data_IF_617700033494
#
_entry.id   IF_617700033494
#
_cell.length_a   1.000
_cell.length_b   1.000
_cell.length_c   1.000
_cell.angle_alpha   90.00
_cell.angle_beta   90.00
_cell.angle_gamma   90.00
#
_symmetry.space_group_name_H-M   'P 1'
#
loop_
_entity.id
_entity.type
_entity.pdbx_description
1 polymer ?
#
# COMPACT_ATOMS: atom_id res chain seq x y z
N UNK A 1 24.49 16.45 4.66
CA UNK A 1 24.48 16.32 3.56
C UNK A 1 23.73 14.69 3.25
N UNK A 2 22.34 15.41 3.25
CA UNK A 2 20.91 14.47 2.77
C UNK A 2 21.39 13.83 1.32
N UNK A 3 21.94 12.57 1.28
CA UNK A 3 22.06 12.18 0.13
C UNK A 3 20.54 11.82 -0.76
N UNK A 4 20.52 12.62 -2.06
CA UNK A 4 18.93 12.26 -2.72
C UNK A 4 19.10 10.70 -3.23
N UNK A 5 18.99 10.03 -2.09
CA UNK A 5 18.33 8.37 -2.37
C UNK A 5 17.38 8.33 -3.11
N UNK A 6 17.57 7.82 -4.33
CA UNK A 6 15.63 7.51 -5.15
C UNK A 6 15.60 6.09 -4.61
N UNK A 7 14.34 5.85 -4.30
CA UNK A 7 13.55 4.55 -3.80
C UNK A 7 12.67 4.15 -4.97
N UNK A 8 12.87 2.82 -5.42
CA UNK A 8 11.72 2.42 -6.21
C UNK A 8 11.01 0.96 -5.53
N UNK A 9 9.99 1.04 -5.36
CA UNK A 9 8.84 0.58 -4.96
C UNK A 9 8.12 -0.68 -6.21
N UNK A 10 8.63 -1.93 -6.34
CA UNK A 10 7.86 -2.79 -7.29
C UNK A 10 6.60 -3.45 -7.03
N UNK A 11 5.97 -3.48 -7.14
CA UNK A 11 4.71 -4.13 -7.13
C UNK A 11 4.16 -5.09 -8.22
N UNK A 12 4.06 -6.23 -7.61
CA UNK A 12 3.22 -7.35 -8.46
C UNK A 12 1.88 -6.85 -9.03
N UNK A 13 1.26 -7.07 -10.17
CA UNK A 13 -0.36 -5.89 -10.21
C UNK A 13 -1.27 -7.68 -10.22
N UNK A 14 -0.85 -8.05 -11.44
CA UNK A 14 -1.74 -9.42 -11.38
C UNK A 14 -2.94 -9.39 -11.74
N UNK A 15 -3.97 -10.27 -11.44
CA UNK A 15 -5.34 -10.09 -11.06
C UNK A 15 -5.60 -9.53 -9.21
N UNK A 16 -4.83 -8.65 -8.90
CA UNK A 16 -4.79 -8.55 -7.22
C UNK A 16 -5.97 -7.58 -6.82
N UNK A 17 -6.70 -7.99 -6.08
CA UNK A 17 -7.48 -6.64 -5.73
C UNK A 17 -7.01 -5.21 -5.31
N UNK A 18 -7.49 -3.59 -5.63
CA UNK A 18 -6.95 -2.84 -5.21
C UNK A 18 -6.22 -2.69 -3.91
N UNK A 19 -7.32 -2.97 -2.93
CA UNK A 19 -6.88 -2.86 -1.73
C UNK A 19 -5.83 -3.86 -1.02
N UNK A 20 -5.46 -4.82 -1.74
CA UNK A 20 -4.54 -5.48 -1.46
C UNK A 20 -2.82 -4.86 -2.28
N UNK A 21 -3.43 -4.40 -3.09
CA UNK A 21 -1.49 -3.71 -3.97
C UNK A 21 -1.66 -2.75 -3.06
N UNK A 22 -2.94 -1.45 -2.64
CA UNK A 22 -2.77 -0.56 -2.28
C UNK A 22 -1.69 -1.07 -0.65
N UNK A 23 -1.96 -1.97 -0.02
CA UNK A 23 -1.67 -2.40 1.24
C UNK A 23 -0.21 -2.76 1.30
N UNK A 24 0.40 -3.56 0.27
CA UNK A 24 1.61 -3.49 -0.43
C UNK A 24 2.97 -2.77 -0.68
N UNK A 25 2.34 -1.54 -1.00
CA UNK A 25 2.65 -0.57 -1.44
C UNK A 25 3.27 0.69 -0.28
N UNK A 26 2.06 0.13 0.65
CA UNK A 26 1.75 1.08 1.99
C UNK A 26 3.04 0.28 2.86
N UNK A 27 3.22 -1.04 2.84
CA UNK A 27 4.08 -2.23 3.47
C UNK A 27 5.64 -1.58 3.07
N UNK A 28 5.80 -1.54 1.53
CA UNK A 28 7.03 -1.02 1.31
C UNK A 28 7.72 0.39 1.43
N UNK A 29 6.71 0.72 1.73
CA UNK A 29 7.04 2.46 1.61
C UNK A 29 7.48 2.52 3.40
N UNK A 30 6.62 1.78 4.24
CA UNK A 30 7.38 1.23 5.90
C UNK A 30 8.62 0.55 5.96
N UNK A 31 9.25 -0.01 4.58
CA UNK A 31 10.24 -0.72 4.69
C UNK A 31 11.28 0.30 4.75
N UNK A 32 11.07 1.33 3.77
CA UNK A 32 12.01 2.05 3.25
C UNK A 32 12.08 3.19 4.63
N UNK A 33 10.87 3.79 5.12
CA UNK A 33 11.00 4.52 6.01
C UNK A 33 11.47 4.27 7.77
N UNK A 34 11.12 2.96 7.68
CA UNK A 34 11.94 2.25 9.03
C UNK A 34 12.81 1.18 9.15
N UNK A 35 13.60 1.01 8.24
CA UNK A 35 14.82 0.10 8.13
C UNK A 35 15.64 0.80 7.38
N UNK A 36 17.05 0.83 7.94
CA UNK A 36 18.33 1.25 7.28
C UNK A 36 18.59 0.27 6.10
N UNK A 37 18.69 0.90 4.40
CA UNK A 37 18.87 0.25 3.69
C UNK A 37 20.48 -0.15 3.44
N UNK A 38 21.86 0.24 4.10
CA UNK A 38 22.82 -0.39 4.43
C UNK A 38 22.82 -1.27 5.00
N UNK A 39 22.39 -2.03 5.50
CA UNK A 39 22.64 -2.98 6.28
C UNK A 39 22.54 -4.63 5.33
N UNK A 40 23.41 -5.32 5.62
CA UNK A 40 23.15 -6.38 4.61
C UNK A 40 22.33 -7.38 5.17
N UNK A 41 21.21 -7.56 4.25
CA UNK A 41 20.00 -8.45 4.57
C UNK A 41 20.38 -10.02 4.73
N UNK A 42 21.83 -10.59 4.38
CA UNK A 42 21.98 -11.51 4.64
C UNK A 42 22.62 -12.08 6.18
N UNK A 43 22.55 -11.05 6.90
CA UNK A 43 23.12 -10.84 8.02
C UNK A 43 22.23 -10.61 9.19
N UNK A 44 21.03 -10.21 8.78
CA UNK A 44 19.68 -10.29 9.42
C UNK A 44 19.51 -11.78 10.62
N UNK A 45 19.29 -11.69 11.46
CA UNK A 45 18.56 -13.05 12.32
C UNK A 45 17.13 -13.14 11.89
N UNK A 46 16.16 -14.44 11.72
CA UNK A 46 15.19 -14.61 11.24
C UNK A 46 14.37 -13.93 12.42
N UNK A 47 14.12 -13.38 13.56
CA UNK A 47 13.66 -12.46 14.76
C UNK A 47 13.44 -11.05 14.55
N UNK A 48 14.54 -10.41 14.05
CA UNK A 48 15.02 -9.53 13.43
C UNK A 48 14.12 -9.23 12.02
N UNK A 49 14.12 -10.07 11.21
CA UNK A 49 13.08 -9.95 10.06
C UNK A 49 11.85 -10.06 10.05
N UNK A 50 11.16 -11.11 11.58
CA UNK A 50 10.04 -11.16 11.21
C UNK A 50 9.28 -9.63 12.36
N UNK A 51 10.27 -9.32 12.58
CA UNK A 51 9.88 -8.07 13.72
C UNK A 51 10.03 -6.70 12.43
N UNK A 52 10.77 -6.54 11.73
CA UNK A 52 10.69 -5.36 10.27
C UNK A 52 9.21 -5.72 9.39
N UNK A 53 9.09 -6.98 9.32
CA UNK A 53 7.79 -7.24 8.97
C UNK A 53 6.73 -7.05 9.48
N UNK A 54 6.53 -6.86 10.82
CA UNK A 54 5.44 -6.48 11.76
C UNK A 54 5.68 -4.82 11.86
N UNK A 55 6.47 -4.37 11.93
CA UNK A 55 6.69 -3.14 11.82
C UNK A 55 6.54 -2.49 10.48
N UNK A 56 6.48 -3.14 9.53
CA UNK A 56 6.12 -2.65 7.76
C UNK A 56 4.80 -2.75 8.04
N UNK A 57 3.85 -4.30 8.32
CA UNK A 57 2.65 -4.17 8.62
C UNK A 57 2.06 -3.38 9.54
N UNK A 58 2.62 -2.89 10.24
CA UNK A 58 2.02 -1.94 11.54
C UNK A 58 2.11 -0.46 10.98
N UNK A 59 3.20 -0.04 10.32
CA UNK A 59 2.89 0.99 9.18
C UNK A 59 1.91 1.20 8.40
N UNK A 60 1.96 0.16 7.07
CA UNK A 60 0.70 0.25 6.47
C UNK A 60 -0.52 0.11 7.06
N UNK A 61 -0.57 -0.54 7.73
CA UNK A 61 -2.34 -0.16 8.81
C UNK A 61 -2.59 0.95 9.43
N UNK A 62 -1.35 1.53 9.65
CA UNK A 62 -2.03 3.02 10.41
C UNK A 62 -1.35 3.87 9.38
N UNK A 63 -0.67 4.09 8.44
CA UNK A 63 -1.25 4.49 6.98
C UNK A 63 -2.32 4.80 6.68
N UNK A 64 -2.32 3.06 5.83
CA UNK A 64 -3.91 3.38 5.18
C UNK A 64 -5.66 3.69 6.15
N UNK A 65 -5.34 3.31 7.11
CA UNK A 65 -6.22 3.51 8.40
C UNK A 65 -5.88 4.47 9.64
N UNK A 66 -5.99 5.74 9.78
CA UNK A 66 -5.26 6.90 11.22
C UNK A 66 -6.30 6.68 11.52
N UNK A 67 -5.82 6.64 13.11
CA UNK A 67 -6.55 6.31 14.34
C UNK A 67 -7.77 7.29 14.59
N UNK A 68 -7.73 8.15 14.17
CA UNK A 68 -8.80 9.20 14.38
C UNK A 68 -9.87 8.79 13.63
N UNK A 69 -9.58 8.69 12.11
CA UNK A 69 -10.83 8.95 11.15
C UNK A 69 -10.89 7.15 11.21
N UNK A 70 -10.62 6.68 11.12
CA UNK A 70 -10.99 5.32 10.97
C UNK A 70 -11.41 4.38 12.18
N UNK A 71 -11.25 4.90 13.36
CA UNK A 71 -11.69 5.05 14.65
C UNK A 71 -12.83 5.17 14.60
N UNK A 72 -13.12 6.22 14.17
CA UNK A 72 -14.49 6.80 14.39
C UNK A 72 -15.40 6.24 13.65
N UNK A 73 -15.39 5.59 12.03
CA UNK A 73 -16.13 4.94 11.68
C UNK A 73 -16.27 3.84 11.89
N UNK A 74 -15.37 2.91 12.42
CA UNK A 74 -15.81 1.68 12.75
C UNK A 74 -16.27 1.63 14.07
N UNK A 75 -16.37 2.80 14.88
CA UNK A 75 -16.50 2.39 16.85
C UNK A 75 -18.26 2.23 16.62
N UNK A 76 -19.29 2.05 16.00
CA UNK A 76 -20.12 2.05 15.43
C UNK A 76 -21.04 0.69 15.79
N UNK A 77 -20.24 -0.03 14.56
CA UNK A 77 -20.06 -1.73 14.51
C UNK A 77 -18.89 -2.52 14.34
N UNK A 78 -18.23 -2.51 15.30
CA UNK A 78 -16.93 -3.25 15.40
C UNK A 78 -16.31 -4.27 14.99
N UNK A 79 -18.07 -5.42 15.35
CA UNK A 79 -17.57 -6.46 14.84
C UNK A 79 -18.95 -6.94 13.65
N UNK A 80 -19.44 -6.27 13.01
CA UNK A 80 -20.33 -6.68 11.84
C UNK A 80 -19.93 -7.03 11.17
N UNK A 81 -19.76 -7.85 10.17
CA UNK A 81 -19.51 -8.34 9.11
C UNK A 81 -19.36 -7.38 7.64
N UNK A 82 -20.91 -7.51 7.58
CA UNK A 82 -21.52 -5.87 6.64
C UNK A 82 -21.30 -4.53 6.89
N UNK A 83 -20.66 -4.63 8.06
CA UNK A 83 -20.06 -3.07 7.96
C UNK A 83 -18.53 -2.77 7.59
N UNK A 84 -17.90 -3.66 8.06
CA UNK A 84 -16.55 -3.59 6.80
C UNK A 84 -16.48 -3.60 5.40
N UNK A 85 -17.92 -4.50 4.79
CA UNK A 85 -18.40 -4.61 3.72
C UNK A 85 -18.47 -3.06 3.33
N UNK A 86 -19.51 -2.32 3.40
CA UNK A 86 -19.35 -0.76 3.33
C UNK A 86 -18.27 -0.27 3.51
N UNK A 87 -17.76 0.20 4.94
CA UNK A 87 -16.12 0.90 4.95
C UNK A 87 -15.37 0.20 3.96
N UNK A 88 -15.30 -0.97 3.48
CA UNK A 88 -14.13 -1.22 2.52
C UNK A 88 -14.52 -0.19 0.96
N UNK A 89 -15.68 0.23 0.45
CA UNK A 89 -15.73 1.05 -0.67
C UNK A 89 -15.24 2.71 -0.12
N UNK A 90 -15.18 2.52 1.44
CA UNK A 90 -14.83 4.02 1.70
C UNK A 90 -13.40 3.90 1.75
N UNK A 91 -12.28 3.15 2.30
CA UNK A 91 -11.21 3.02 2.43
C UNK A 91 -10.21 2.29 1.80
N UNK A 92 -10.83 1.54 0.63
CA UNK A 92 -10.15 1.22 -0.70
C UNK A 92 -9.05 -0.15 0.28
N UNK A 93 -9.33 -0.66 1.20
CA UNK A 93 -8.40 -1.70 1.78
C UNK A 93 -9.05 -2.89 1.87
N UNK A 94 -8.60 -4.23 1.88
CA UNK A 94 -9.11 -4.89 2.39
C UNK A 94 -9.91 -5.34 3.72
N UNK A 95 -11.20 -6.05 3.61
CA UNK A 95 -11.74 -6.29 4.92
C UNK A 95 -10.78 -6.97 6.31
N UNK A 96 -10.33 -7.64 5.82
CA UNK A 96 -9.06 -8.48 7.02
C UNK A 96 -7.78 -7.34 7.51
N UNK A 97 -7.57 -6.44 6.48
CA UNK A 97 -6.91 -5.22 7.38
C UNK A 97 -7.40 -4.51 7.79
N UNK A 98 -8.50 -4.22 7.69
CA UNK A 98 -9.38 -3.28 8.42
C UNK A 98 -9.95 -3.94 10.03
N UNK A 99 -10.42 -5.51 10.11
CA UNK A 99 -10.25 -6.54 10.95
C UNK A 99 -8.89 -6.03 12.08
N UNK A 100 -7.69 -6.65 11.55
CA UNK A 100 -7.11 -6.45 12.01
C UNK A 100 -6.42 -4.85 12.48
N UNK A 101 -6.63 -3.73 11.85
CA UNK A 101 -6.39 -2.65 12.26
C UNK A 101 -7.62 -2.23 13.69
N UNK A 102 -8.98 -2.28 13.53
CA UNK A 102 -9.74 -2.90 14.58
C UNK A 102 -9.22 -3.09 15.87
N UNK A 103 -8.76 -3.96 16.02
CA UNK A 103 -8.08 -4.88 16.72
C UNK A 103 -6.98 -3.97 17.57
N UNK A 104 -5.65 -4.01 16.55
CA UNK A 104 -4.87 -2.72 17.15
C UNK A 104 -4.78 -1.94 17.44
N UNK A 105 -6.06 -0.95 17.39
CA UNK A 105 -6.81 0.25 18.05
C UNK A 105 -7.27 0.10 19.52
N UNK A 106 -7.45 -1.33 19.68
CA UNK A 106 -8.12 -1.65 20.99
C UNK A 106 -9.74 -1.51 21.40
N UNK A 107 -10.27 -1.26 20.01
CA UNK A 107 -11.86 -1.61 19.54
C UNK A 107 -12.44 -2.23 19.96
N UNK A 108 -11.91 -3.64 19.79
CA UNK A 108 -12.57 -5.28 20.00
C UNK A 108 -11.72 -5.81 20.38
N UNK A 109 -11.89 -6.86 21.21
CA UNK A 109 -10.99 -8.03 22.22
C UNK A 109 -10.98 -9.15 21.25
N UNK A 110 -9.66 -9.66 21.81
CA UNK A 110 -9.09 -10.67 20.83
C UNK A 110 -10.18 -11.83 20.99
N UNK A 111 -11.06 -12.12 21.45
CA UNK A 111 -12.32 -13.18 21.65
C UNK A 111 -13.24 -12.10 19.96
N UNK A 112 -13.41 -11.36 20.21
CA UNK A 112 -14.21 -10.26 18.90
C UNK A 112 -13.40 -10.81 17.32
N UNK A 113 -12.07 -10.20 17.74
CA UNK A 113 -11.11 -10.46 16.64
C UNK A 113 -10.98 -11.91 16.51
N UNK A 114 -11.16 -13.01 16.77
CA UNK A 114 -10.81 -14.34 16.06
C UNK A 114 -12.52 -14.83 15.66
N UNK A 115 -13.42 -14.18 16.51
CA UNK A 115 -14.64 -14.42 15.86
C UNK A 115 -14.61 -14.38 14.60
N UNK A 116 -14.61 -13.22 14.59
CA UNK A 116 -14.58 -12.24 13.02
C UNK A 116 -13.85 -12.89 12.15
N UNK A 117 -11.97 -13.05 12.16
CA UNK A 117 -11.32 -13.73 11.89
C UNK A 117 -11.84 -15.26 10.61
N UNK A 118 -11.77 -15.92 12.36
CA UNK A 118 -13.16 -17.29 11.90
C UNK A 118 -14.05 -17.13 10.56
N UNK A 119 -15.00 -16.13 10.86
CA UNK A 119 -16.29 -15.64 9.84
C UNK A 119 -15.51 -15.73 8.45
N UNK A 120 -14.92 -14.68 8.52
CA UNK A 120 -13.79 -14.55 7.01
C UNK A 120 -13.21 -15.77 6.49
N UNK A 121 -12.69 -16.74 7.01
CA UNK A 121 -12.37 -17.97 6.83
C UNK A 121 -13.42 -18.61 6.33
N UNK A 122 -14.34 -19.23 6.84
CA UNK A 122 -15.82 -19.63 6.71
C UNK A 122 -16.05 -19.47 5.16
N UNK A 123 -16.11 -17.71 5.52
CA UNK A 123 -17.03 -17.40 4.56
C UNK A 123 -15.71 -16.96 2.70
N UNK A 124 -14.77 -17.92 3.02
CA UNK A 124 -14.03 -18.01 1.96
C UNK A 124 -13.47 -16.43 1.64
N UNK A 125 -13.26 -15.46 2.21
CA UNK A 125 -12.87 -14.16 1.84
C UNK A 125 -11.12 -13.93 2.51
N UNK A 126 -10.75 -15.11 2.83
CA UNK A 126 -9.46 -15.24 2.74
C UNK A 126 -8.32 -14.92 1.75
N UNK A 127 -9.13 -16.11 0.41
CA UNK A 127 -9.01 -15.61 -0.76
C UNK A 127 -9.55 -14.59 -1.73
N UNK A 128 -10.59 -14.40 -1.76
CA UNK A 128 -11.90 -13.58 -2.39
C UNK A 128 -12.92 -12.84 -1.18
N UNK A 129 -12.55 -11.56 -0.73
CA UNK A 129 -13.65 -10.65 -0.28
C UNK A 129 -14.69 -10.45 -1.69
N UNK A 130 -15.73 -9.64 -0.99
CA UNK A 130 -17.20 -8.96 -1.48
C UNK A 130 -16.35 -7.80 -1.64
N UNK A 131 -16.79 -7.29 -2.97
CA UNK A 131 -16.34 -5.39 -3.46
C UNK A 131 -15.20 -5.64 -3.74
N UNK A 132 -14.24 -7.14 -3.86
CA UNK A 132 -13.02 -6.52 -4.39
C UNK A 132 -13.08 -6.26 -6.05
N UNK A 133 -12.61 -5.53 -6.35
CA UNK A 133 -12.36 -4.49 -7.99
C UNK A 133 -10.69 -5.19 -7.85
N UNK A 134 -10.66 -5.59 -9.19
CA UNK A 134 -9.02 -5.94 -9.64
C UNK A 134 -8.29 -4.34 -9.85
N UNK A 135 -7.32 -4.16 -9.67
CA UNK A 135 -6.29 -2.94 -9.47
C UNK A 135 -6.36 -2.54 -11.33
N UNK A 136 -7.00 -1.83 -11.66
CA UNK A 136 -6.47 -1.25 -12.62
C UNK A 136 -5.27 -0.33 -12.81
N UNK A 137 -4.13 -0.31 -13.37
CA UNK A 137 -3.48 0.95 -13.21
C UNK A 137 -4.06 2.02 -14.18
N UNK A 138 -5.05 3.51 -13.47
CA UNK A 138 -5.39 4.22 -14.23
C UNK A 138 -3.67 4.98 -15.44
N UNK A 139 -3.78 4.07 -16.50
CA UNK A 139 -2.65 4.64 -17.12
C UNK A 139 -2.35 6.44 -17.33
N UNK A 140 -2.96 7.01 -17.24
CA UNK A 140 -2.92 8.70 -16.62
C UNK A 140 -2.54 8.94 -15.53
N UNK A 141 -2.47 8.17 -14.52
CA UNK A 141 -1.88 8.47 -13.24
C UNK A 141 -0.38 8.60 -13.34
N UNK A 142 0.17 7.96 -14.02
CA UNK A 142 1.70 8.26 -14.14
C UNK A 142 1.88 9.18 -15.36
N UNK A 143 1.18 9.30 -16.04
CA UNK A 143 1.42 10.32 -17.14
C UNK A 143 0.72 12.15 -16.53
N UNK A 144 0.23 12.32 -15.41
CA UNK A 144 -0.55 13.44 -14.75
C UNK A 144 0.00 13.37 -13.59
N UNK A 145 1.03 12.27 -13.09
CA UNK A 145 2.34 12.89 -12.47
C UNK A 145 3.43 13.58 -12.91
N UNK A 146 3.91 13.15 -14.38
CA UNK A 146 4.93 13.82 -15.09
C UNK A 146 4.21 14.77 -15.63
N UNK A 147 3.56 15.19 -15.89
CA UNK A 147 2.58 16.70 -16.29
C UNK A 147 2.33 17.41 -15.28
N UNK A 148 2.30 17.37 -13.59
CA UNK A 148 2.29 17.92 -12.90
C UNK A 148 3.55 18.45 -12.30
N UNK A 149 4.78 17.43 -12.49
CA UNK A 149 6.11 17.76 -12.65
C UNK A 149 6.69 18.80 -12.87
N UNK A 150 6.30 18.77 -14.26
CA UNK A 150 6.62 19.74 -15.33
C UNK A 150 5.44 21.53 -15.48
N UNK A 151 4.23 20.94 -14.94
CA UNK A 151 3.30 22.30 -14.76
C UNK A 151 3.84 23.25 -13.56
N UNK A 152 4.61 22.47 -12.90
CA UNK A 152 5.12 22.79 -11.14
C UNK A 152 6.61 23.38 -11.74
N UNK A 153 7.46 23.47 -12.87
CA UNK A 153 8.53 23.18 -12.58
C UNK A 153 9.55 22.76 -11.76
N UNK A 154 9.22 21.87 -11.38
CA UNK A 154 10.19 20.78 -10.67
C UNK A 154 10.97 20.22 -11.46
N UNK A 155 10.44 19.56 -12.60
CA UNK A 155 11.45 18.99 -13.62
C UNK A 155 10.74 19.39 -15.13
N UNK A 156 12.43 19.20 -16.10
CA UNK A 156 11.42 19.43 -17.78
C UNK A 156 11.74 18.04 -17.79
N UNK A 157 10.97 18.06 -18.65
CA UNK A 157 10.87 16.71 -19.67
C UNK A 157 12.51 15.78 -20.39
N UNK A 158 13.51 16.49 -19.91
CA UNK A 158 14.62 16.42 -20.44
C UNK A 158 14.99 16.06 -19.47
N UNK A 159 15.24 16.33 -18.18
CA UNK A 159 15.70 16.29 -17.15
C UNK A 159 14.71 14.53 -16.13
N UNK A 160 13.49 14.69 -16.49
CA UNK A 160 13.09 12.97 -17.02
C UNK A 160 13.33 12.34 -17.09
N UNK A 161 13.94 11.95 -18.94
CA UNK A 161 14.19 11.25 -19.68
C UNK A 161 15.45 10.94 -19.13
N UNK A 162 16.37 11.92 -18.52
CA UNK A 162 17.79 11.40 -18.48
C UNK A 162 18.09 11.08 -16.78
N UNK A 163 16.85 11.05 -16.18
CA UNK A 163 16.56 10.55 -14.85
C UNK A 163 16.26 8.59 -15.33
N UNK A 164 15.13 8.76 -15.99
CA UNK A 164 14.67 6.88 -16.64
C UNK A 164 16.11 6.42 -17.20
N UNK A 165 17.14 6.95 -18.06
CA UNK A 165 18.31 6.60 -18.23
C UNK A 165 19.23 5.97 -17.21
N UNK A 166 19.56 7.31 -16.48
CA UNK A 166 20.65 7.21 -15.20
C UNK A 166 20.18 5.86 -14.53
N UNK A 167 18.86 5.88 -14.58
CA UNK A 167 18.25 4.47 -13.31
C UNK A 167 18.13 3.34 -14.63
N UNK A 168 18.24 3.13 -15.37
CA UNK A 168 18.72 1.87 -16.38
C UNK A 168 17.41 1.32 -17.31
N UNK A 169 16.42 2.41 -17.04
CA UNK A 169 15.41 2.36 -17.33
C UNK A 169 15.73 2.69 -19.22
N UNK A 170 15.01 2.04 -19.97
CA UNK A 170 14.87 2.21 -21.55
C UNK A 170 13.68 2.83 -22.59
N UNK A 171 13.76 3.94 -22.52
CA UNK A 171 12.29 4.20 -23.44
C UNK A 171 12.54 4.09 -24.45
N UNK A 172 12.10 3.29 -25.20
CA UNK A 172 11.50 3.72 -27.25
C UNK A 172 11.08 4.96 -27.13
N UNK A 173 11.54 5.37 -28.37
CA UNK A 173 11.06 7.13 -29.45
C UNK A 173 9.53 7.01 -29.10
N UNK A 174 9.08 5.88 -29.21
CA UNK A 174 7.42 5.70 -29.44
C UNK A 174 6.84 6.24 -28.34
N UNK A 175 7.16 5.65 -27.01
CA UNK A 175 6.92 5.87 -25.48
C UNK A 175 7.17 6.92 -24.87
N UNK A 176 8.40 7.56 -25.43
CA UNK A 176 8.70 9.02 -25.49
C UNK A 176 8.30 10.10 -25.92
N UNK A 177 7.42 9.72 -27.19
CA UNK A 177 6.54 10.96 -27.54
C UNK A 177 5.24 11.00 -26.61
N UNK A 178 4.14 9.58 -26.59
CA UNK A 178 3.61 9.57 -25.47
C UNK A 178 3.13 9.90 -23.58
N UNK A 179 4.45 9.79 -23.23
CA UNK A 179 4.86 10.26 -22.16
C UNK A 179 4.79 11.80 -22.17
N UNK A 180 5.29 12.97 -23.29
CA UNK A 180 5.36 13.56 -23.40
C UNK A 180 3.99 14.80 -23.75
N UNK A 181 3.53 14.18 -24.31
CA UNK A 181 2.24 15.06 -25.27
C UNK A 181 0.70 14.48 -24.48
#
# INVERSE_FOLDING_TARGET
MAGNDIYFIAVALGNRPEGRIRFDMAHELGHILLHPWSEDLEAITKDEFKARERQANMFASAFLLPRDSFGKDIASYPTDLKYYQFLKNKWKVSIQAMIYRTHQLGIMSDNQYQYLMRQVSKNGWRIKEPGDVPYSLNENIFQGAIDLLIEQNVLTAKEILDLFKKNGVTLYPEDMEELLH
#
